data_IF_290102721056
#
_entry.id   IF_290102721056
#
_cell.length_a   1.000
_cell.length_b   1.000
_cell.length_c   1.000
_cell.angle_alpha   90.00
_cell.angle_beta   90.00
_cell.angle_gamma   90.00
#
_symmetry.space_group_name_H-M   'P 1'
#
loop_
_entity.id
_entity.type
_entity.pdbx_description
1 polymer ?
#
# COMPACT_ATOMS: atom_id res chain seq x y z
N UNK A 1 5.92 -14.22 3.59
CA UNK A 1 5.55 -13.31 2.45
C UNK A 1 6.60 -12.21 2.29
N UNK A 2 6.89 -11.50 3.16
CA UNK A 2 7.49 -10.59 3.00
C UNK A 2 8.83 -10.65 3.71
N UNK A 3 9.80 -10.41 3.83
CA UNK A 3 11.01 -10.74 4.45
C UNK A 3 11.96 -9.32 4.32
N UNK A 4 11.81 -7.95 5.37
CA UNK A 4 13.26 -7.02 5.07
C UNK A 4 13.95 -7.72 6.15
N UNK A 5 15.33 -7.78 5.73
CA UNK A 5 16.72 -7.78 6.98
C UNK A 5 17.50 -6.83 6.63
N UNK A 6 17.60 -6.52 7.58
CA UNK A 6 18.89 -5.50 8.15
C UNK A 6 19.29 -3.84 6.87
N UNK A 7 17.61 -3.56 6.77
CA UNK A 7 17.98 -2.40 5.16
C UNK A 7 18.23 -1.08 5.82
N UNK A 8 19.18 -0.76 5.16
CA UNK A 8 19.99 0.46 5.14
C UNK A 8 19.55 1.49 4.51
N UNK A 9 19.63 2.66 4.25
CA UNK A 9 19.14 3.57 3.28
C UNK A 9 20.05 5.05 4.06
N UNK A 10 21.05 5.36 2.71
CA UNK A 10 22.10 6.51 3.19
C UNK A 10 21.42 7.59 1.69
N UNK A 11 22.11 8.77 1.71
CA UNK A 11 21.06 9.83 0.67
C UNK A 11 22.86 11.07 1.16
N UNK A 12 23.40 10.59 -0.05
CA UNK A 12 24.73 11.16 0.71
C UNK A 12 25.44 10.88 1.85
N UNK A 13 25.76 12.08 2.86
CA UNK A 13 25.76 11.94 4.41
C UNK A 13 24.20 11.36 5.43
N UNK A 14 23.61 12.06 4.88
CA UNK A 14 21.77 11.49 5.31
C UNK A 14 21.71 9.91 5.62
N UNK A 15 21.82 9.38 6.58
CA UNK A 15 21.20 8.09 7.26
C UNK A 15 20.02 8.07 7.57
N UNK A 16 18.90 7.79 5.93
CA UNK A 16 17.42 7.79 6.72
C UNK A 16 16.70 6.80 7.15
N UNK A 17 17.42 5.54 6.85
CA UNK A 17 16.80 4.12 7.36
C UNK A 17 18.52 3.28 7.39
N UNK A 18 18.40 3.33 8.92
CA UNK A 18 19.13 1.93 9.33
C UNK A 18 19.08 0.84 10.39
N UNK A 19 19.46 -0.31 9.59
CA UNK A 19 19.53 -1.45 9.72
C UNK A 19 18.24 -1.84 10.53
N UNK A 20 17.30 -1.65 9.42
CA UNK A 20 15.64 -2.02 9.87
C UNK A 20 15.38 -3.12 9.35
N UNK A 21 14.89 -4.37 10.17
CA UNK A 21 14.14 -5.79 9.70
C UNK A 21 12.86 -5.98 10.09
N UNK A 22 12.23 -6.31 9.29
CA UNK A 22 10.77 -6.65 9.39
C UNK A 22 10.43 -7.87 8.85
N UNK A 23 9.44 -8.44 9.21
CA UNK A 23 8.89 -9.87 8.87
C UNK A 23 7.12 -9.64 8.65
N UNK A 24 6.57 -9.88 7.46
CA UNK A 24 5.28 -10.21 7.46
C UNK A 24 4.61 -11.07 6.64
N UNK A 25 3.51 -11.79 7.66
CA UNK A 25 2.94 -13.68 7.21
C UNK A 25 2.02 -13.23 6.44
N UNK A 26 1.51 -14.27 5.35
CA UNK A 26 0.01 -14.51 4.58
C UNK A 26 -1.05 -13.98 5.28
N UNK A 27 -1.52 -13.07 4.72
CA UNK A 27 -2.90 -12.57 5.48
C UNK A 27 -2.89 -11.73 6.68
N UNK A 28 -1.56 -10.84 6.45
CA UNK A 28 -0.93 -9.70 7.88
C UNK A 28 -1.42 -8.73 7.04
N UNK A 29 -2.40 -8.17 8.09
CA UNK A 29 -2.09 -6.22 7.90
C UNK A 29 -1.02 -5.35 8.63
N UNK A 30 0.35 -5.66 8.20
CA UNK A 30 1.15 -4.59 8.85
C UNK A 30 1.22 -3.40 9.01
N UNK A 31 1.05 -2.40 9.78
CA UNK A 31 0.76 -0.93 9.79
C UNK A 31 2.85 -0.30 10.03
N UNK A 32 2.86 0.68 9.55
CA UNK A 32 3.89 1.00 9.65
C UNK A 32 3.65 2.58 10.25
N UNK A 33 4.44 2.94 11.33
CA UNK A 33 4.20 3.72 12.02
C UNK A 33 5.52 4.32 12.45
N UNK A 34 5.10 5.73 13.13
CA UNK A 34 6.53 6.96 13.45
C UNK A 34 6.20 8.51 13.29
N UNK A 35 7.15 8.92 14.13
CA UNK A 35 7.39 10.89 13.74
C UNK A 35 7.47 11.00 12.52
N UNK A 36 7.30 12.47 12.39
CA UNK A 36 7.72 13.38 11.11
C UNK A 36 9.33 13.00 10.69
N UNK A 37 10.18 12.57 9.78
CA UNK A 37 10.99 12.05 9.71
C UNK A 37 11.49 11.13 10.00
N UNK A 38 10.70 10.21 10.61
CA UNK A 38 11.16 9.06 11.32
C UNK A 38 12.09 8.03 9.95
N UNK A 39 11.81 8.02 8.92
CA UNK A 39 12.04 7.17 7.92
C UNK A 39 11.08 6.14 6.98
N UNK A 40 9.46 6.49 7.24
CA UNK A 40 8.90 5.37 6.87
C UNK A 40 8.41 5.67 5.40
N UNK A 41 8.31 6.46 4.44
CA UNK A 41 8.64 7.14 3.19
C UNK A 41 9.54 6.00 2.60
N UNK A 42 10.59 6.12 3.20
CA UNK A 42 12.21 6.04 2.50
C UNK A 42 11.52 4.32 2.56
N UNK A 43 11.30 3.99 4.06
CA UNK A 43 11.62 2.26 4.15
C UNK A 43 10.76 1.71 3.35
N UNK A 44 9.70 2.14 3.35
CA UNK A 44 8.45 2.01 2.14
C UNK A 44 8.85 1.81 0.58
N UNK A 45 9.32 3.08 0.45
CA UNK A 45 10.11 2.97 -1.04
C UNK A 45 10.84 2.02 -1.45
N UNK A 46 11.87 1.58 -0.40
CA UNK A 46 12.51 0.45 -0.35
C UNK A 46 11.76 -0.51 -0.82
N UNK A 47 10.95 -1.01 0.47
CA UNK A 47 9.95 -2.40 0.23
C UNK A 47 9.53 -2.06 -1.20
N UNK A 48 8.68 -0.89 -1.69
CA UNK A 48 7.67 -1.20 -2.95
C UNK A 48 9.17 -0.88 -4.05
N UNK A 49 9.91 -0.93 -4.12
CA UNK A 49 11.14 -1.03 -5.19
C UNK A 49 11.50 0.45 -5.93
N UNK A 50 10.74 1.54 -5.32
CA UNK A 50 11.07 2.82 -6.16
C UNK A 50 12.80 3.15 -6.06
N UNK A 51 13.70 2.91 -4.90
CA UNK A 51 15.00 2.84 -5.02
C UNK A 51 15.41 1.58 -3.97
N UNK A 52 16.75 1.02 -4.46
CA UNK A 52 17.53 -0.34 -3.70
C UNK A 52 17.59 0.28 -2.69
N UNK A 53 17.71 -0.40 -1.72
CA UNK A 53 18.44 0.29 -0.34
C UNK A 53 19.99 -0.10 -0.21
N UNK A 54 20.75 0.91 0.45
CA UNK A 54 22.07 0.86 0.43
C UNK A 54 22.88 -0.31 0.89
N UNK A 55 22.67 -1.30 1.72
CA UNK A 55 22.53 -2.19 2.49
C UNK A 55 21.32 -3.09 3.08
N UNK A 56 21.59 -4.47 2.92
CA UNK A 56 20.41 -5.29 3.82
C UNK A 56 19.90 -5.92 2.38
N UNK A 57 18.80 -6.75 2.64
CA UNK A 57 18.22 -7.19 1.60
C UNK A 57 16.63 -7.40 1.81
N UNK A 58 15.71 -7.06 0.90
CA UNK A 58 14.27 -7.40 0.77
C UNK A 58 14.02 -8.77 -0.30
N UNK A 59 13.52 -9.82 0.78
CA UNK A 59 12.87 -11.20 0.23
C UNK A 59 11.66 -10.74 0.10
N UNK A 60 10.66 -11.14 -1.18
CA UNK A 60 9.27 -11.55 -1.49
C UNK A 60 9.21 -13.42 -1.60
N UNK A 61 8.02 -13.89 -1.32
CA UNK A 61 7.88 -14.87 -1.46
C UNK A 61 9.58 -15.67 -1.47
N UNK A 62 9.82 -16.06 -0.83
CA UNK A 62 11.39 -16.29 -0.80
C UNK A 62 12.58 -16.14 -1.89
N UNK A 63 12.02 -14.92 -2.53
CA UNK A 63 13.19 -14.59 -3.64
C UNK A 63 13.35 -13.18 -2.94
N UNK A 64 14.64 -13.27 -3.64
CA UNK A 64 15.20 -12.13 -3.25
C UNK A 64 14.79 -10.54 -4.60
N UNK A 65 14.39 -9.67 -4.09
CA UNK A 65 13.83 -8.45 -5.10
C UNK A 65 14.94 -7.27 -4.77
N UNK A 66 15.66 -7.41 -3.94
CA UNK A 66 16.62 -6.11 -3.46
C UNK A 66 16.46 -5.02 -4.22
N UNK A 67 17.49 -5.84 -5.35
CA UNK A 67 17.47 -4.89 -6.74
C UNK A 67 16.25 -4.49 -8.12
N UNK A 68 15.60 -5.51 -7.53
CA UNK A 68 14.57 -5.03 -8.13
C UNK A 68 13.35 -4.00 -8.21
N UNK A 69 13.33 -3.56 -10.05
CA UNK A 69 12.69 -2.12 -9.70
C UNK A 69 11.03 -2.48 -9.73
N UNK A 70 10.43 -0.95 -9.41
CA UNK A 70 8.76 -1.34 -8.80
C UNK A 70 7.82 -2.27 -9.47
N UNK A 71 8.46 -1.64 -11.09
CA UNK A 71 7.20 -2.18 -12.32
C UNK A 71 7.58 -3.60 -12.49
N UNK A 72 8.44 -4.25 -12.34
CA UNK A 72 8.91 -5.80 -12.29
C UNK A 72 8.16 -6.45 -10.81
N UNK A 73 8.15 -5.73 -9.98
CA UNK A 73 7.61 -6.13 -8.55
C UNK A 73 6.58 -6.44 -8.78
N UNK A 74 5.50 -5.55 -9.31
CA UNK A 74 4.30 -6.01 -9.86
C UNK A 74 3.88 -7.00 -10.54
N UNK A 75 4.63 -7.56 -11.00
CA UNK A 75 4.74 -8.60 -12.16
C UNK A 75 4.85 -9.70 -10.95
N UNK A 76 5.57 -9.54 -9.85
CA UNK A 76 5.84 -10.62 -9.07
C UNK A 76 4.73 -10.93 -7.69
N UNK A 77 3.62 -10.08 -8.00
CA UNK A 77 2.13 -10.26 -7.25
C UNK A 77 2.74 -8.98 -6.02
N UNK A 78 3.30 -7.91 -6.00
CA UNK A 78 3.35 -6.45 -5.33
C UNK A 78 2.73 -5.40 -6.12
N UNK A 79 1.79 -4.69 -5.21
CA UNK A 79 0.66 -3.52 -5.85
C UNK A 79 1.44 -2.60 -4.85
N UNK A 80 1.16 -1.63 -5.21
CA UNK A 80 1.50 0.21 -4.53
C UNK A 80 0.14 0.81 -4.65
N UNK A 81 -0.46 1.70 -3.99
CA UNK A 81 -1.03 2.52 -3.89
C UNK A 81 -0.03 3.85 -3.39
N UNK A 82 -0.14 4.66 -4.68
CA UNK A 82 0.72 5.81 -3.79
C UNK A 82 0.20 7.36 -3.41
N UNK A 83 1.31 7.81 -3.08
CA UNK A 83 0.48 9.00 -1.75
C UNK A 83 -0.12 10.03 -3.11
N UNK A 84 0.43 10.55 -4.14
CA UNK A 84 -0.22 11.49 -4.78
C UNK A 84 -1.31 10.09 -5.99
N UNK A 85 -2.58 10.40 -5.67
CA UNK A 85 -3.57 9.95 -6.26
C UNK A 85 -2.83 10.22 -8.03
N UNK A 86 -2.61 8.42 -8.56
CA UNK A 86 -2.28 8.27 -10.08
C UNK A 86 -3.22 7.60 -10.58
N UNK A 87 -4.45 8.62 -10.49
CA UNK A 87 -5.60 7.96 -11.35
C UNK A 87 -5.54 9.11 -12.93
N UNK A 88 -7.18 8.96 -13.40
CA UNK A 88 -6.83 9.67 -15.01
C UNK A 88 -7.90 10.25 -14.61
N UNK A 89 -7.93 11.82 -14.21
CA UNK A 89 -9.08 12.41 -13.98
C UNK A 89 -10.03 12.55 -14.88
N UNK A 90 -9.83 12.67 -16.30
CA UNK A 90 -10.69 12.67 -17.26
C UNK A 90 -11.48 11.19 -17.95
N UNK A 91 -10.54 10.01 -17.07
CA UNK A 91 -11.26 8.95 -17.32
C UNK A 91 -12.21 8.53 -16.44
N UNK A 92 -13.18 7.80 -16.33
CA UNK A 92 -14.31 7.09 -15.86
C UNK A 92 -13.42 5.74 -15.12
N UNK A 93 -14.41 5.76 -14.02
CA UNK A 93 -13.72 4.90 -12.80
C UNK A 93 -13.79 3.68 -13.79
N UNK A 94 -14.16 2.76 -14.62
CA UNK A 94 -14.07 1.54 -15.57
C UNK A 94 -13.29 1.94 -16.05
N UNK A 95 -12.60 2.69 -17.21
CA UNK A 95 -11.53 2.96 -17.89
C UNK A 95 -10.22 2.78 -16.84
N UNK A 96 -9.94 3.35 -15.59
CA UNK A 96 -9.36 3.97 -14.38
C UNK A 96 -9.07 2.54 -14.05
N UNK A 97 -9.60 1.55 -13.80
CA UNK A 97 -9.25 0.21 -13.52
C UNK A 97 -9.19 -0.87 -14.80
N UNK A 98 -9.89 -0.33 -15.74
CA UNK A 98 -9.35 -1.26 -17.12
C UNK A 98 -8.26 -1.10 -17.07
N UNK A 99 -7.07 -0.06 -17.33
CA UNK A 99 -6.33 0.23 -17.61
C UNK A 99 -5.08 -0.67 -17.11
N UNK A 100 -5.63 -0.81 -15.31
CA UNK A 100 -4.67 -1.68 -14.68
C UNK A 100 -4.77 -3.15 -14.84
N UNK A 101 -5.88 -3.55 -14.78
CA UNK A 101 -6.27 -4.72 -15.60
C UNK A 101 -5.79 -5.23 -17.19
N UNK A 102 -5.74 -4.93 -17.79
CA UNK A 102 -5.01 -4.20 -19.15
C UNK A 102 -3.13 -4.97 -18.82
N UNK A 103 -2.66 -4.04 -18.07
CA UNK A 103 -1.59 -4.15 -17.88
C UNK A 103 -1.31 -5.49 -17.29
N UNK A 104 -2.00 -5.95 -16.31
CA UNK A 104 -1.81 -7.43 -15.38
C UNK A 104 -1.92 -8.41 -16.18
N UNK A 105 -2.90 -8.39 -17.29
CA UNK A 105 -3.36 -9.06 -18.88
C UNK A 105 -2.08 -9.47 -19.48
N UNK A 106 -0.74 -8.33 -19.14
CA UNK A 106 0.20 -8.47 -20.35
C UNK A 106 0.34 -8.19 -21.78
N UNK A 107 -1.03 -7.29 -21.67
CA UNK A 107 -1.35 -6.51 -22.79
C UNK A 107 -0.15 -5.22 -23.07
N UNK A 108 0.88 -5.73 -23.82
CA UNK A 108 1.56 -5.00 -24.19
C UNK A 108 1.38 -4.80 -25.68
N UNK A 109 0.48 -4.01 -26.20
CA UNK A 109 0.21 -3.57 -27.80
C UNK A 109 0.46 -4.22 -28.93
N UNK A 110 -0.45 -5.89 -29.13
CA UNK A 110 -0.84 -6.41 -29.81
C UNK A 110 -2.24 -6.02 -30.06
N UNK A 111 -2.13 -5.74 -31.24
CA UNK A 111 -3.86 -5.62 -31.73
C UNK A 111 -4.23 -6.88 -32.14
N UNK A 112 -3.58 -8.07 -32.42
CA UNK A 112 -4.24 -9.28 -32.65
C UNK A 112 -4.62 -10.12 -31.72
N UNK A 113 -4.58 -9.79 -30.49
CA UNK A 113 -5.22 -11.21 -29.43
C UNK A 113 -6.18 -10.26 -28.67
N UNK A 114 -7.07 -9.22 -29.47
CA UNK A 114 -7.83 -8.51 -28.49
C UNK A 114 -9.16 -8.85 -27.79
N UNK A 115 -9.66 -10.03 -28.19
CA UNK A 115 -11.08 -10.56 -28.22
C UNK A 115 -11.31 -10.91 -27.12
N UNK A 116 -10.20 -12.13 -26.75
CA UNK A 116 -11.20 -13.17 -25.76
C UNK A 116 -9.91 -12.34 -24.06
N UNK A 117 -8.99 -11.85 -24.72
CA UNK A 117 -8.14 -11.09 -23.54
C UNK A 117 -9.24 -9.72 -23.06
N UNK A 118 -9.93 -8.64 -24.05
CA UNK A 118 -10.71 -7.82 -23.76
C UNK A 118 -11.66 -8.34 -22.62
N UNK A 119 -12.82 -9.70 -22.57
CA UNK A 119 -13.50 -10.28 -21.75
C UNK A 119 -12.79 -10.14 -20.64
N UNK A 120 -11.76 -10.56 -20.57
CA UNK A 120 -10.98 -11.27 -19.11
C UNK A 120 -10.83 -9.77 -18.53
N UNK A 121 -10.51 -8.84 -18.94
CA UNK A 121 -10.30 -7.78 -18.12
C UNK A 121 -11.60 -7.31 -17.56
N UNK A 122 -12.38 -7.18 -18.50
CA UNK A 122 -14.23 -6.86 -18.21
C UNK A 122 -14.45 -7.56 -17.01
N UNK A 123 -14.15 -8.66 -16.56
CA UNK A 123 -14.50 -9.65 -15.18
C UNK A 123 -14.11 -8.85 -14.57
N UNK A 124 -12.54 -8.96 -14.71
CA UNK A 124 -11.59 -8.20 -13.28
C UNK A 124 -11.80 -6.81 -13.21
N UNK A 125 -12.55 -6.13 -14.16
CA UNK A 125 -12.92 -4.58 -13.51
C UNK A 125 -14.14 -4.80 -12.73
N UNK A 126 -15.51 -5.44 -13.49
CA UNK A 126 -16.89 -5.83 -12.97
C UNK A 126 -16.32 -6.14 -10.98
N UNK A 127 -15.59 -6.96 -11.08
CA UNK A 127 -14.67 -8.19 -10.01
C UNK A 127 -14.74 -6.58 -8.74
N UNK A 128 -13.61 -5.98 -9.56
CA UNK A 128 -12.80 -4.95 -8.33
C UNK A 128 -13.86 -4.20 -8.02
N UNK A 129 -14.36 -3.32 -9.02
CA UNK A 129 -15.89 -2.37 -8.79
C UNK A 129 -16.71 -2.60 -7.44
N UNK A 130 -17.07 -3.96 -7.87
CA UNK A 130 -17.82 -4.51 -6.71
C UNK A 130 -16.95 -4.74 -5.51
N UNK A 131 -16.08 -5.24 -5.21
CA UNK A 131 -15.27 -5.57 -4.22
C UNK A 131 -15.04 -4.01 -3.09
N UNK A 132 -15.05 -2.81 -4.63
CA UNK A 132 -14.63 -1.26 -3.76
C UNK A 132 -15.93 -0.67 -3.64
N UNK A 133 -16.92 -1.14 -3.84
CA UNK A 133 -18.01 -0.61 -3.88
C UNK A 133 -18.86 0.77 -4.71
N UNK A 134 -17.54 0.05 -5.86
CA UNK A 134 -17.71 1.75 -6.97
C UNK A 134 -18.85 1.16 -8.15
N UNK A 135 -19.33 -0.03 -8.12
CA UNK A 135 -20.40 -0.24 -9.55
C UNK A 135 -20.96 0.35 -10.06
N UNK A 136 -22.06 1.20 -9.18
CA UNK A 136 -22.79 1.90 -9.55
C UNK A 136 -21.96 3.34 -9.93
N UNK A 137 -20.71 3.43 -9.97
CA UNK A 137 -20.35 4.71 -10.36
C UNK A 137 -19.40 4.58 -11.21
N UNK A 138 -19.48 3.56 -12.18
CA UNK A 138 -18.26 3.06 -12.99
C UNK A 138 -18.18 3.61 -14.48
N UNK A 139 -19.47 4.48 -14.90
CA UNK A 139 -19.02 5.45 -16.04
C UNK A 139 -19.07 6.92 -15.62
N UNK A 140 -18.76 7.32 -14.07
CA UNK A 140 -18.41 8.28 -13.36
C UNK A 140 -17.23 8.84 -14.05
N UNK A 141 -17.10 10.20 -14.56
CA UNK A 141 -14.61 10.39 -14.79
C UNK A 141 -14.89 10.70 -13.48
N UNK A 142 -13.56 10.08 -12.83
CA UNK A 142 -12.73 10.45 -11.25
C UNK A 142 -12.96 10.96 -10.94
N UNK A 143 -11.92 11.87 -11.80
CA UNK A 143 -12.27 14.04 -11.33
C UNK A 143 -13.48 14.73 -10.98
N UNK A 144 -14.40 14.12 -11.13
CA UNK A 144 -15.87 14.56 -10.52
C UNK A 144 -15.97 13.76 -9.14
N UNK A 145 -15.78 12.77 -8.50
CA UNK A 145 -15.82 11.98 -7.31
C UNK A 145 -15.28 12.44 -6.21
N UNK A 146 -15.84 12.09 -5.08
CA UNK A 146 -15.08 13.10 -3.56
C UNK A 146 -14.09 11.95 -3.53
N UNK A 147 -13.44 12.80 -2.81
CA UNK A 147 -11.90 11.79 -2.38
C UNK A 147 -12.15 10.51 -1.99
N UNK A 148 -12.37 10.08 -1.30
CA UNK A 148 -12.84 9.01 -0.56
C UNK A 148 -13.36 8.21 -2.28
N UNK A 149 -14.04 8.28 -2.72
CA UNK A 149 -13.80 7.41 -3.88
C UNK A 149 -13.19 7.08 -5.15
N UNK A 150 -12.72 8.18 -5.48
CA UNK A 150 -11.23 8.71 -5.61
C UNK A 150 -10.31 7.43 -5.54
N UNK A 151 -9.97 7.22 -4.06
CA UNK A 151 -9.32 6.37 -3.40
C UNK A 151 -9.28 5.22 -3.38
N UNK A 152 -10.49 4.69 -3.47
CA UNK A 152 -11.14 3.50 -3.55
C UNK A 152 -11.39 3.26 -5.25
N UNK A 153 -10.99 3.93 -5.97
CA UNK A 153 -10.75 3.33 -7.33
C UNK A 153 -9.05 3.10 -7.68
N UNK A 154 -8.09 3.99 -6.80
CA UNK A 154 -6.80 3.72 -6.51
C UNK A 154 -6.83 2.51 -6.34
N UNK A 155 -7.21 1.59 -4.85
CA UNK A 155 -6.88 0.53 -4.62
C UNK A 155 -7.90 -0.46 -5.72
N UNK A 156 -8.81 0.10 -5.86
CA UNK A 156 -9.49 -0.90 -7.39
C UNK A 156 -8.47 -1.29 -8.79
N UNK A 157 -7.49 -0.28 -9.15
CA UNK A 157 -6.50 -0.25 -9.98
C UNK A 157 -5.54 -0.94 -9.63
N UNK A 158 -5.31 -0.97 -8.00
CA UNK A 158 -4.05 -1.71 -7.38
C UNK A 158 -4.68 -3.16 -7.29
N UNK A 159 -6.22 -3.87 -7.19
CA UNK A 159 -6.02 -5.26 -6.84
C UNK A 159 -6.47 -5.27 -8.57
N UNK A 160 -6.81 -4.79 -10.04
CA UNK A 160 -7.00 -5.61 -10.98
C UNK A 160 -5.48 -6.08 -11.09
N UNK A 161 -4.71 -5.56 -10.79
CA UNK A 161 -3.06 -6.26 -10.83
C UNK A 161 -2.61 -7.83 -10.24
N UNK A 162 -3.87 -8.10 -9.62
CA UNK A 162 -3.93 -8.97 -8.70
C UNK A 162 -2.65 -9.46 -8.02
N UNK A 163 -2.63 -8.30 -6.77
CA UNK A 163 -1.24 -8.97 -6.04
C UNK A 163 -1.39 -9.60 -4.97
N UNK A 164 -0.53 -10.53 -4.19
CA UNK A 164 -0.37 -10.94 -3.24
C UNK A 164 -0.20 -10.22 -1.49
N UNK A 165 0.37 -9.15 -2.50
CA UNK A 165 1.15 -8.05 -1.31
C UNK A 165 0.61 -6.34 -1.85
N UNK A 166 -0.02 -6.01 -0.48
CA UNK A 166 -0.74 -4.80 -1.19
C UNK A 166 -0.29 -3.63 -0.80
N UNK A 167 0.24 -2.39 -0.76
CA UNK A 167 1.19 -1.44 0.43
C UNK A 167 0.36 -0.61 -0.20
N UNK A 168 -0.04 0.11 0.58
CA UNK A 168 -1.33 1.43 0.80
C UNK A 168 -0.34 2.89 2.03
N UNK A 169 0.09 3.69 1.01
CA UNK A 169 0.43 4.95 1.06
C UNK A 169 -0.13 6.07 1.61
N UNK A 170 -0.29 6.39 3.33
CA UNK A 170 -1.11 7.36 3.82
C UNK A 170 -2.86 7.16 3.29
N UNK A 171 -3.49 5.64 3.04
CA UNK A 171 -4.89 5.67 2.62
C UNK A 171 -5.97 6.68 2.84
N UNK A 172 -6.37 7.15 3.84
CA UNK A 172 -7.08 7.96 4.49
C UNK A 172 -6.24 9.31 4.62
N UNK A 173 -5.29 10.05 4.05
CA UNK A 173 -4.78 11.24 3.99
C UNK A 173 -5.41 12.40 3.66
N UNK A 174 -5.73 13.55 3.81
CA UNK A 174 -6.88 14.47 3.70
C UNK A 174 -8.12 14.45 3.82
N UNK A 175 -8.62 13.23 4.24
CA UNK A 175 -10.16 13.05 4.04
C UNK A 175 -10.92 13.06 5.20
N UNK A 176 -12.29 13.64 5.48
CA UNK A 176 -13.20 13.92 6.73
C UNK A 176 -13.28 12.88 7.15
N UNK A 177 -13.99 12.56 8.45
CA UNK A 177 -14.04 11.76 9.21
C UNK A 177 -14.41 10.51 9.03
N UNK A 178 -15.74 10.91 7.71
CA UNK A 178 -17.02 10.26 7.00
C UNK A 178 -16.00 9.20 6.33
N UNK A 179 -15.50 10.03 5.02
CA UNK A 179 -14.47 9.33 4.18
C UNK A 179 -13.28 7.99 4.72
N UNK A 180 -12.49 9.06 5.88
CA UNK A 180 -11.62 8.16 6.66
C UNK A 180 -12.35 6.60 7.10
N UNK A 181 -13.90 6.72 7.66
CA UNK A 181 -14.55 5.33 8.05
C UNK A 181 -14.49 4.84 7.10
N UNK A 182 -15.41 5.28 5.86
CA UNK A 182 -15.55 4.30 4.46
C UNK A 182 -13.96 3.75 4.39
N UNK A 183 -13.58 4.27 4.09
CA UNK A 183 -12.10 3.72 3.35
C UNK A 183 -11.34 3.05 4.72
N UNK A 184 -11.30 3.15 5.73
CA UNK A 184 -11.03 2.29 6.94
C UNK A 184 -11.79 0.88 6.75
N UNK A 185 -12.90 1.00 6.37
CA UNK A 185 -14.26 -0.08 6.09
C UNK A 185 -13.66 -0.85 5.16
N UNK A 186 -13.38 -0.27 4.08
CA UNK A 186 -12.95 -1.35 2.49
C UNK A 186 -11.75 -1.83 2.94
N UNK A 187 -10.59 -1.12 3.26
CA UNK A 187 -9.25 -1.81 3.83
C UNK A 187 -9.51 -3.02 4.94
N UNK A 188 -10.60 -2.55 6.02
CA UNK A 188 -10.82 -4.26 6.45
C UNK A 188 -11.72 -5.05 6.01
N UNK A 189 -12.50 -4.85 4.82
CA UNK A 189 -13.13 -5.83 3.99
C UNK A 189 -11.80 -6.63 3.55
N UNK A 190 -11.09 -5.99 2.67
CA UNK A 190 -9.96 -6.76 2.09
C UNK A 190 -9.11 -7.10 2.52
N UNK A 191 -8.85 -7.07 3.77
CA UNK A 191 -7.96 -8.00 5.25
C UNK A 191 -8.55 -8.89 5.69
N UNK A 192 -9.87 -8.74 6.53
CA UNK A 192 -10.15 -10.15 7.09
C UNK A 192 -11.36 -10.71 5.93
N UNK A 193 -11.92 -10.54 4.98
CA UNK A 193 -12.79 -11.57 4.11
C UNK A 193 -11.72 -11.96 2.82
N UNK A 194 -11.43 -10.69 2.33
CA UNK A 194 -10.35 -11.61 1.03
C UNK A 194 -8.94 -11.76 1.08
N UNK A 195 -8.76 -11.39 2.48
CA UNK A 195 -7.33 -12.46 3.17
C UNK A 195 -6.17 -11.62 2.12
N UNK A 196 -6.42 -10.93 1.59
CA UNK A 196 -5.31 -9.84 1.72
C UNK A 196 -4.03 -9.64 2.75
N UNK A 197 -2.88 -10.01 2.08
CA UNK A 197 -1.91 -9.16 2.93
C UNK A 197 -1.65 -7.92 2.64
N UNK A 198 -1.33 -6.87 3.12
CA UNK A 198 -1.26 -5.28 3.26
C UNK A 198 -0.13 -4.84 4.33
N UNK A 199 1.00 -4.34 3.51
CA UNK A 199 1.33 -3.10 4.43
C UNK A 199 0.89 -1.66 4.41
N UNK A 200 0.71 -0.88 5.44
CA UNK A 200 0.15 0.55 5.27
C UNK A 200 1.31 1.42 6.06
N UNK A 201 1.52 2.27 5.36
CA UNK A 201 1.70 3.55 6.72
C UNK A 201 0.72 4.34 6.75
N UNK A 202 0.29 5.19 7.80
CA UNK A 202 -0.74 5.89 8.36
C UNK A 202 -0.01 6.70 9.06
N UNK A 203 -0.94 7.62 9.64
CA UNK A 203 -0.69 8.20 10.93
C UNK A 203 -1.76 8.74 11.75
N UNK A 204 -3.00 8.39 11.30
CA UNK A 204 -4.25 8.51 12.12
C UNK A 204 -4.11 7.12 13.17
N UNK A 205 -3.54 7.21 14.30
CA UNK A 205 -3.66 6.41 15.36
C UNK A 205 -5.47 5.19 15.24
N UNK A 206 -6.44 6.30 15.21
CA UNK A 206 -7.27 5.82 15.29
C UNK A 206 -7.73 4.27 14.17
N UNK A 207 -7.15 4.79 13.04
CA UNK A 207 -6.91 4.01 11.68
C UNK A 207 -6.39 2.86 11.58
N UNK A 208 -5.06 2.70 12.41
CA UNK A 208 -3.93 1.66 12.52
C UNK A 208 -4.35 0.66 13.74
N UNK A 209 -4.76 1.32 15.27
CA UNK A 209 -5.43 0.51 15.92
C UNK A 209 -6.94 -0.37 15.63
N UNK A 210 -7.62 -0.15 14.86
CA UNK A 210 -8.67 -0.20 13.87
C UNK A 210 -8.49 -1.62 12.94
N UNK A 211 -7.51 -1.15 12.45
CA UNK A 211 -7.26 -2.08 11.15
C UNK A 211 -5.69 -3.43 11.70
N UNK A 212 -4.74 -2.94 11.94
CA UNK A 212 -3.45 -3.55 12.25
C UNK A 212 -3.31 -4.86 12.81
N UNK A 213 -3.04 -5.66 12.03
CA UNK A 213 -2.98 -7.21 13.55
C UNK A 213 -1.21 -6.78 14.44
N UNK A 214 -0.83 -5.92 13.24
CA UNK A 214 0.92 -5.92 14.14
C UNK A 214 1.73 -4.47 13.28
N UNK A 215 1.75 -3.69 14.39
CA UNK A 215 2.81 -2.49 14.21
C UNK A 215 4.22 -2.26 14.66
N UNK A 216 4.67 -1.65 13.20
CA UNK A 216 6.48 -1.18 13.20
C UNK A 216 6.32 -0.30 13.62
N UNK A 217 7.04 0.20 14.69
CA UNK A 217 6.79 1.74 14.79
C UNK A 217 9.27 2.10 14.48
N UNK A 218 9.03 3.26 14.20
CA UNK A 218 10.33 3.65 13.16
C UNK A 218 10.41 5.09 14.17
N UNK A 219 11.31 5.21 13.83
CA UNK A 219 11.98 6.80 14.90
C UNK A 219 13.55 7.02 14.25
N UNK A 220 13.70 7.93 14.02
CA UNK A 220 14.95 8.71 12.83
C UNK A 220 15.61 7.64 12.75
N UNK A 221 14.61 7.12 11.48
CA UNK A 221 15.08 5.78 10.70
C UNK A 221 15.53 4.42 11.16
N UNK A 222 15.14 4.21 12.44
CA UNK A 222 15.66 3.00 13.37
C UNK A 222 14.38 2.24 13.69
N UNK A 223 14.03 0.94 13.97
CA UNK A 223 12.88 0.39 14.71
C UNK A 223 13.07 0.90 15.73
N UNK A 224 11.89 1.38 16.63
CA UNK A 224 11.82 1.55 18.01
C UNK A 224 11.30 0.88 18.28
N UNK A 225 10.33 0.37 18.43
CA UNK A 225 9.19 -0.82 18.57
C UNK A 225 8.39 -1.69 17.73
N UNK A 226 8.34 -3.12 17.58
CA UNK A 226 7.46 -4.03 16.80
C UNK A 226 6.18 -4.94 17.88
N UNK A 227 5.29 -4.54 17.49
CA UNK A 227 4.32 -5.20 18.36
C UNK A 227 2.49 -5.37 17.67
N UNK A 228 1.48 -6.30 18.36
CA UNK A 228 0.13 -6.08 18.41
C UNK A 228 -0.10 -4.53 19.27
N UNK A 229 -1.45 -3.78 18.23
CA UNK A 229 -1.58 -2.36 18.73
C UNK A 229 -1.54 -2.60 20.42
N UNK A 230 -2.24 -3.81 21.00
CA UNK A 230 -1.88 -3.22 22.61
C UNK A 230 -0.74 -3.18 22.75
N UNK A 231 0.44 -4.20 22.70
CA UNK A 231 1.62 -3.74 23.15
C UNK A 231 2.25 -2.60 23.23
N UNK A 232 1.75 -1.96 21.58
CA UNK A 232 2.51 -1.00 21.04
C UNK A 232 1.69 0.50 21.71
N UNK A 233 0.46 0.51 22.09
CA UNK A 233 -0.12 1.62 23.21
C UNK A 233 0.49 1.37 24.70
N UNK A 234 0.90 0.34 24.78
CA UNK A 234 1.18 0.39 26.68
C UNK A 234 2.99 0.56 26.15
N UNK A 235 3.40 0.82 25.12
CA UNK A 235 5.25 1.17 24.97
C UNK A 235 5.49 2.46 25.50
N UNK A 236 5.82 3.24 26.27
CA UNK A 236 6.43 4.31 27.37
C UNK A 236 7.54 5.04 26.07
N UNK A 237 8.40 3.62 25.37
CA UNK A 237 8.97 4.21 24.48
C UNK A 237 8.13 4.99 23.18
N UNK A 238 7.39 4.39 22.69
CA UNK A 238 6.70 5.15 21.63
C UNK A 238 5.87 6.14 22.06
N UNK A 239 5.01 6.13 23.15
CA UNK A 239 4.42 7.45 23.99
C UNK A 239 5.44 8.42 24.05
N UNK A 240 6.37 8.49 24.18
CA UNK A 240 7.98 9.49 24.78
C UNK A 240 8.19 9.52 23.10
N UNK A 241 8.57 9.12 22.21
CA UNK A 241 8.49 9.45 20.76
C UNK A 241 7.23 10.34 20.04
N UNK A 242 6.19 10.23 20.43
CA UNK A 242 5.08 10.78 19.44
C UNK A 242 4.74 12.24 20.56
N UNK A 243 5.17 11.88 22.16
CA UNK A 243 5.36 13.44 22.55
C UNK A 243 6.02 14.13 22.53
N UNK A 244 7.26 14.19 22.40
CA UNK A 244 8.32 14.92 21.85
C UNK A 244 8.03 15.79 20.40
N UNK A 245 7.51 15.55 19.80
CA UNK A 245 6.64 16.29 18.71
C UNK A 245 5.87 17.66 19.00
N UNK A 246 5.70 17.52 20.15
CA UNK A 246 4.53 18.45 20.51
C UNK A 246 5.01 20.04 21.42
N UNK A 247 6.26 20.22 21.11
CA UNK A 247 6.90 20.53 22.22
C UNK A 247 8.02 21.40 20.62
#
# INVERSE_FOLDING_TARGET
MLEVRGVTKNFGSLVAVQNVSMSVAPGELRAIIGPNGAGKTTFFNMISGYFAPTAGAIIFDGKDVTQIPAARRVALGMARTFQITEIFPELTVHENVLSAAEVAAGQRLHMWTARADAGRAEKVVAEMLDLVGLSTKADRLVGELAHGDQRATEIAMALALRPRLLLLDEPTAGMGDQETYEITGLIRRLHRDSKFTIVLIEHDMRVVFHLADRITVLDQGRMLAEGTPKEIAASEAVQAAYLGEAA
#
